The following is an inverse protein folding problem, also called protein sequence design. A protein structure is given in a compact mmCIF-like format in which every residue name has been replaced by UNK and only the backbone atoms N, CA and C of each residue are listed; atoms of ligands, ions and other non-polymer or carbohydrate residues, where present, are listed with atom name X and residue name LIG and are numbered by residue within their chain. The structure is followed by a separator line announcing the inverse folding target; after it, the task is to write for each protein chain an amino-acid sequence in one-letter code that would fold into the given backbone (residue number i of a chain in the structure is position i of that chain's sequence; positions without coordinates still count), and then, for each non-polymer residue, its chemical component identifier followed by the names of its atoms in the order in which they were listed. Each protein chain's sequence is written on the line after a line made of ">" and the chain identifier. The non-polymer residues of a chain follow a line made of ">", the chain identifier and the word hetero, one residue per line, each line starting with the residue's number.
data_IF_614542337488
#
_entry.id   IF_614542337488
#
_cell.length_a   1.000
_cell.length_b   1.000
_cell.length_c   1.000
_cell.angle_alpha   90.00
_cell.angle_beta   90.00
_cell.angle_gamma   90.00
#
_symmetry.space_group_name_H-M   'P 1'
#
loop_
_entity.id
_entity.type
_entity.pdbx_description
1 polymer ?
#
# COMPACT_ATOMS: atom_id res chain seq x y z
N UNK A 1 -7.24 14.25 -11.64
CA UNK A 1 -7.71 14.25 -10.39
C UNK A 1 -5.99 13.46 -9.93
N UNK A 2 -4.83 13.78 -8.91
CA UNK A 2 -4.05 13.33 -8.43
C UNK A 2 -4.53 12.61 -7.26
N UNK A 3 -4.86 11.27 -7.48
CA UNK A 3 -5.38 10.56 -5.74
C UNK A 3 -4.11 10.15 -4.86
N UNK A 4 -4.60 11.01 -3.78
CA UNK A 4 -3.36 11.50 -2.44
C UNK A 4 -3.20 9.91 -2.18
N UNK A 5 -2.01 10.32 -1.73
CA UNK A 5 -1.23 8.94 -1.07
C UNK A 5 -0.80 9.06 0.29
N UNK A 6 -1.37 9.00 1.55
CA UNK A 6 -1.12 8.57 2.66
C UNK A 6 -0.34 7.65 3.48
N UNK A 7 0.75 7.20 3.90
CA UNK A 7 1.03 6.16 4.81
C UNK A 7 0.83 6.67 5.97
N UNK A 8 -0.01 6.03 6.88
CA UNK A 8 0.01 5.86 8.35
C UNK A 8 1.64 6.14 9.25
N UNK A 9 1.93 6.55 10.05
CA UNK A 9 3.31 6.80 11.30
C UNK A 9 3.73 5.05 10.73
N UNK A 10 3.41 4.25 10.85
CA UNK A 10 3.49 2.42 11.02
C UNK A 10 4.17 2.70 9.66
N UNK A 11 3.09 2.36 8.53
CA UNK A 11 3.63 2.20 7.28
C UNK A 11 4.80 2.85 6.34
N UNK A 12 5.11 3.99 7.33
CA UNK A 12 5.88 5.06 6.97
C UNK A 12 7.57 4.28 6.99
N UNK A 13 7.61 4.07 8.59
CA UNK A 13 8.31 3.28 9.77
C UNK A 13 8.75 1.69 8.79
N UNK A 14 7.74 1.23 8.56
CA UNK A 14 8.19 -0.40 7.78
C UNK A 14 8.16 0.09 6.35
N UNK A 15 8.39 0.95 5.30
CA UNK A 15 8.60 1.31 4.42
C UNK A 15 10.56 1.43 4.59
N UNK A 16 10.44 2.39 5.09
CA UNK A 16 11.80 2.98 5.61
C UNK A 16 12.26 1.45 6.28
N UNK A 17 12.21 0.51 6.87
CA UNK A 17 12.95 -0.75 7.26
C UNK A 17 13.01 -1.27 6.16
N UNK A 18 12.44 -1.60 5.53
CA UNK A 18 11.90 -2.59 4.73
C UNK A 18 12.82 -1.95 3.08
N UNK A 19 13.31 -0.90 2.99
CA UNK A 19 13.82 0.00 1.63
C UNK A 19 12.37 0.01 0.61
N UNK A 20 11.35 0.06 0.86
CA UNK A 20 10.46 0.35 -0.16
C UNK A 20 9.23 1.84 -0.29
N UNK A 21 10.38 1.93 -1.30
CA UNK A 21 9.83 3.16 -2.12
C UNK A 21 8.12 3.20 -2.67
N UNK A 22 7.98 4.80 -1.96
CA UNK A 22 6.66 5.27 -2.41
C UNK A 22 6.30 4.91 -4.13
N UNK A 23 7.39 4.89 -5.15
CA UNK A 23 7.09 4.05 -6.27
C UNK A 23 6.31 2.67 -5.79
N UNK A 24 7.25 1.88 -5.66
CA UNK A 24 6.84 0.07 -5.21
C UNK A 24 5.42 0.47 -4.60
N UNK A 25 5.05 1.05 -3.58
CA UNK A 25 4.00 0.81 -3.09
C UNK A 25 2.70 1.10 -4.27
N UNK A 26 3.08 2.71 -4.67
CA UNK A 26 1.92 2.87 -5.84
C UNK A 26 0.96 1.80 -7.23
N UNK A 27 2.79 1.33 -7.13
CA UNK A 27 2.99 0.25 -8.77
C UNK A 27 2.26 -0.83 -7.99
N UNK A 28 2.24 -1.60 -6.76
CA UNK A 28 1.55 -2.32 -5.76
C UNK A 28 -0.25 -2.32 -5.94
N UNK A 29 -0.20 -0.92 -5.60
CA UNK A 29 -2.00 -0.79 -5.59
C UNK A 29 -2.25 -0.68 -6.60
N UNK A 30 -1.54 -0.39 -7.82
CA UNK A 30 -2.06 -0.15 -9.45
C UNK A 30 -2.25 -1.43 -10.14
N UNK A 31 -1.22 -2.34 -9.79
CA UNK A 31 -1.14 -3.39 -10.93
C UNK A 31 -0.80 -4.84 -9.71
N UNK A 32 -1.30 -4.80 -8.48
CA UNK A 32 -0.93 -5.87 -7.48
C UNK A 32 -2.42 -6.60 -7.96
N UNK A 33 -2.16 -7.95 -7.67
CA UNK A 33 -3.51 -8.60 -7.12
C UNK A 33 -4.01 -8.20 -6.01
N UNK A 34 -5.44 -8.40 -5.77
CA UNK A 34 -5.72 -7.79 -4.30
C UNK A 34 -6.39 -8.22 -4.57
N UNK A 35 -7.11 -8.92 -2.82
CA UNK A 35 -7.80 -9.20 -1.72
C UNK A 35 -8.33 -8.44 -1.03
N UNK A 36 -9.49 -8.27 -1.09
CA UNK A 36 -10.54 -7.27 0.08
C UNK A 36 -10.43 -8.38 1.58
N UNK A 37 -10.49 -7.51 2.43
CA UNK A 37 -10.39 -7.99 3.87
C UNK A 37 -11.37 -7.14 4.61
N UNK A 38 -12.62 -7.04 4.66
CA UNK A 38 -13.36 -6.47 4.74
C UNK A 38 -13.14 -4.90 4.23
N UNK A 39 -12.76 -3.73 5.09
CA UNK A 39 -12.24 -2.23 4.59
C UNK A 39 -10.96 -2.13 3.93
N UNK A 40 -10.42 -3.13 4.24
CA UNK A 40 -9.02 -3.30 4.13
C UNK A 40 -9.10 -3.99 2.41
N UNK A 41 -7.58 -2.92 1.76
CA UNK A 41 -7.52 -4.19 0.35
C UNK A 41 -6.13 -4.36 1.11
N UNK A 42 -6.07 -5.57 0.44
CA UNK A 42 -3.90 -6.49 0.36
C UNK A 42 -4.03 -6.12 -1.11
N UNK A 43 -2.75 -5.66 -1.56
CA UNK A 43 -2.48 -5.95 -2.68
C UNK A 43 -1.52 -6.62 -3.15
N UNK A 44 -0.87 -7.33 -3.71
CA UNK A 44 0.36 -8.04 -4.03
C UNK A 44 0.88 -7.91 -5.12
N UNK A 45 2.22 -7.39 -5.45
CA UNK A 45 3.12 -7.72 -6.84
C UNK A 45 4.31 -7.83 -6.07
N UNK A 46 4.76 -8.99 -7.41
CA UNK A 46 5.66 -10.08 -6.99
C UNK A 46 5.86 -10.14 -5.41
N UNK A 47 7.01 -9.95 -4.68
CA UNK A 47 6.63 -10.34 -2.92
C UNK A 47 6.50 -9.31 -2.34
N UNK A 48 6.19 -7.65 -3.08
CA UNK A 48 5.37 -6.50 -1.97
C UNK A 48 4.13 -6.70 -2.00
N UNK A 49 3.84 -7.21 -0.61
CA UNK A 49 2.31 -7.21 -0.10
C UNK A 49 2.43 -5.54 0.79
N UNK A 50 1.25 -5.17 0.15
CA UNK A 50 0.58 -3.23 0.88
C UNK A 50 -0.68 -3.91 0.95
N UNK A 51 -0.95 -3.29 2.50
CA UNK A 51 -2.48 -3.13 3.21
C UNK A 51 -2.69 -1.75 3.11
N UNK A 52 -3.90 -1.73 2.04
CA UNK A 52 -4.42 -0.22 2.56
C UNK A 52 -5.53 0.00 2.64
N UNK A 53 -6.39 1.05 2.77
CA UNK A 53 -7.75 1.50 3.08
C UNK A 53 -7.99 1.96 1.54
N UNK A 54 -8.84 2.02 0.60
CA UNK A 54 -9.36 3.05 -0.68
C UNK A 54 -10.57 3.73 -0.58
N UNK A 55 -10.44 4.87 -0.24
CA UNK A 55 -11.36 6.14 0.35
C UNK A 55 -11.27 6.74 -1.31
N UNK A 56 -12.62 7.71 -1.70
CA UNK A 56 -12.28 8.52 -2.99
C UNK A 56 -11.28 9.08 -2.97
N UNK A 57 -10.81 9.22 -4.17
CA UNK A 57 -9.28 9.54 -4.73
C UNK A 57 -7.78 9.58 -3.24
N UNK A 58 -8.64 8.90 -2.57
CA UNK A 58 -7.32 8.60 -1.68
C UNK A 58 -6.66 7.41 -1.10
N UNK A 59 -5.53 7.08 -1.15
CA UNK A 59 -5.26 5.39 -0.77
C UNK A 59 -4.55 6.01 0.66
N UNK A 60 -5.17 5.26 1.47
CA UNK A 60 -4.61 5.26 2.91
C UNK A 60 -3.69 4.14 3.28
N UNK A 61 -2.41 3.85 3.46
CA UNK A 61 -1.47 2.89 3.39
C UNK A 61 -1.47 2.59 4.91
N UNK A 62 -1.71 1.56 5.33
CA UNK A 62 -1.64 0.92 6.87
C UNK A 62 -0.53 0.03 7.14
N UNK A 63 0.02 -0.45 6.19
CA UNK A 63 1.76 -1.20 6.15
C UNK A 63 2.21 -1.64 5.10
N UNK A 64 3.19 -2.35 4.85
CA UNK A 64 3.80 -2.87 3.71
C UNK A 64 4.98 -3.74 4.06
N UNK A 65 4.87 -5.11 3.63
CA UNK A 65 5.46 -6.28 3.86
C UNK A 65 5.85 -6.87 2.70
N UNK A 66 7.46 -7.56 2.52
CA UNK A 66 7.84 -8.73 2.28
C UNK A 66 6.96 -9.95 2.38
N UNK A 67 6.84 -10.44 1.55
CA UNK A 67 6.49 -11.87 1.97
C UNK A 67 7.50 -13.16 1.39
#
# INVERSE_FOLDING_TARGET
>A
MKCEFQPSFHAKDQMVIRGVSKKEVKDCILKGAKRLQGKKIVALFGKLEVVFIQKPCHYFVITTYWR
#
